data_IF_128324333530
#
_entry.id   IF_128324333530
#
_cell.length_a   1.000
_cell.length_b   1.000
_cell.length_c   1.000
_cell.angle_alpha   90.00
_cell.angle_beta   90.00
_cell.angle_gamma   90.00
#
_symmetry.space_group_name_H-M   'P 1'
#
loop_
_entity.id
_entity.type
_entity.pdbx_description
1 polymer ?
#
# COMPACT_ATOMS: atom_id res chain seq x y z
N UNK A 1 21.47 -21.85 -6.21
CA UNK A 1 20.17 -21.80 -6.24
C UNK A 1 19.88 -20.76 -5.36
N UNK A 2 19.61 -19.30 -5.74
CA UNK A 2 19.80 -18.15 -5.09
C UNK A 2 18.47 -18.39 -4.27
N UNK A 3 18.42 -18.15 -2.77
CA UNK A 3 17.98 -18.19 -1.94
C UNK A 3 16.93 -16.77 -2.15
N UNK A 4 15.40 -16.65 -2.32
CA UNK A 4 14.52 -16.13 -2.52
C UNK A 4 14.18 -15.32 -0.67
N UNK A 5 15.45 -14.65 -0.43
CA UNK A 5 15.51 -13.79 0.60
C UNK A 5 13.98 -12.72 0.48
N UNK A 6 13.13 -12.88 0.39
CA UNK A 6 11.95 -11.59 0.73
C UNK A 6 11.89 -10.86 1.99
N UNK A 7 12.69 -10.00 1.41
CA UNK A 7 12.59 -8.53 1.93
C UNK A 7 11.55 -7.94 2.96
N UNK A 8 11.10 -9.03 4.11
CA UNK A 8 10.22 -8.54 4.44
C UNK A 8 9.94 -6.85 5.13
N UNK A 9 9.96 -6.04 3.94
CA UNK A 9 9.25 -4.73 4.29
C UNK A 9 8.84 -4.70 5.82
N UNK A 10 10.08 -3.87 6.81
CA UNK A 10 9.62 -3.94 8.36
C UNK A 10 8.09 -3.83 8.43
N UNK A 11 7.52 -4.02 9.43
CA UNK A 11 6.12 -3.59 9.78
C UNK A 11 5.88 -1.90 10.24
N UNK A 12 5.64 -1.07 9.63
CA UNK A 12 5.39 0.28 10.25
C UNK A 12 5.18 0.46 11.08
N UNK A 13 5.28 1.58 12.27
CA UNK A 13 5.09 1.89 13.72
C UNK A 13 3.45 1.39 13.83
N UNK A 14 3.07 0.97 14.75
CA UNK A 14 1.80 1.06 15.39
C UNK A 14 0.70 1.77 14.87
N UNK A 15 -0.79 1.70 14.32
CA UNK A 15 -1.20 2.68 14.08
C UNK A 15 -0.92 3.23 12.09
N UNK A 16 0.27 3.28 11.87
CA UNK A 16 0.54 3.45 10.15
C UNK A 16 -0.43 2.55 9.69
N UNK A 17 -1.15 2.78 8.54
CA UNK A 17 -1.66 2.14 7.71
C UNK A 17 -0.59 1.54 6.53
N UNK A 18 0.20 2.80 5.73
CA UNK A 18 1.21 1.93 5.27
C UNK A 18 2.32 3.15 4.49
N UNK A 19 3.57 2.87 4.82
CA UNK A 19 4.87 4.08 4.86
C UNK A 19 5.07 3.69 3.47
N UNK A 20 5.34 4.55 2.79
CA UNK A 20 6.29 4.50 1.30
C UNK A 20 7.89 5.68 1.37
N UNK A 21 8.60 4.85 0.93
CA UNK A 21 9.94 5.57 1.50
C UNK A 21 10.18 5.53 0.30
N UNK A 22 10.67 6.52 -0.57
CA UNK A 22 11.17 6.59 -2.15
C UNK A 22 11.29 7.83 -1.93
N UNK A 23 12.51 8.18 -3.12
CA UNK A 23 14.08 9.16 -3.38
C UNK A 23 13.85 10.23 -2.30
N UNK A 24 13.67 10.17 -1.35
CA UNK A 24 14.30 10.74 -0.14
C UNK A 24 12.74 11.32 0.61
N UNK A 25 12.07 11.15 0.17
CA UNK A 25 10.66 11.37 0.68
C UNK A 25 10.08 10.54 1.60
N UNK A 26 9.31 10.25 2.77
CA UNK A 26 8.46 9.23 2.95
C UNK A 26 7.06 9.88 3.38
N UNK A 27 6.46 8.97 3.07
CA UNK A 27 4.60 9.43 3.27
C UNK A 27 4.03 8.12 3.62
N UNK A 28 3.49 8.31 5.05
CA UNK A 28 3.22 7.55 5.92
C UNK A 28 1.43 7.95 5.75
N UNK A 29 0.26 6.99 5.47
CA UNK A 29 -1.20 6.85 6.05
C UNK A 29 -0.79 6.69 7.59
N UNK A 30 -1.44 7.59 7.91
CA UNK A 30 -2.37 7.90 9.34
C UNK A 30 -3.78 7.31 9.52
N UNK A 31 -3.96 6.32 10.31
CA UNK A 31 -5.33 5.75 11.13
C UNK A 31 -6.34 6.68 10.98
N UNK A 32 -6.44 8.14 11.09
CA UNK A 32 -7.19 9.19 10.81
C UNK A 32 -7.91 9.54 9.00
N UNK A 33 -6.99 8.54 8.52
CA UNK A 33 -6.86 9.19 6.84
C UNK A 33 -6.34 10.11 6.55
N UNK A 34 -5.65 11.24 7.17
CA UNK A 34 -4.83 12.07 7.07
C UNK A 34 -3.29 11.47 5.82
N UNK A 35 -2.28 11.94 5.45
CA UNK A 35 -1.23 11.85 5.22
C UNK A 35 -0.36 12.35 5.81
N UNK A 36 0.92 11.88 6.10
CA UNK A 36 2.30 12.54 6.35
C UNK A 36 3.25 12.77 5.33
N UNK A 37 3.44 13.65 4.50
CA UNK A 37 4.92 14.14 3.72
C UNK A 37 6.03 14.55 5.15
N UNK A 38 6.99 13.40 4.63
CA UNK A 38 8.42 13.81 5.33
C UNK A 38 9.55 13.54 4.16
N UNK A 39 9.79 15.14 4.13
CA UNK A 39 10.71 15.73 2.75
C UNK A 39 12.29 16.34 3.21
N UNK A 40 13.10 16.33 3.33
CA UNK A 40 13.72 17.55 3.64
C UNK A 40 14.38 18.08 5.06
N UNK A 41 13.52 17.14 5.71
CA UNK A 41 13.46 17.52 7.41
C UNK A 41 12.16 18.45 7.44
N UNK A 42 11.14 18.78 6.45
CA UNK A 42 10.12 19.20 6.44
C UNK A 42 9.00 18.35 6.80
N UNK A 43 7.59 17.98 7.78
CA UNK A 43 7.50 17.05 7.76
C UNK A 43 5.72 18.17 8.21
N UNK A 44 4.66 17.68 7.08
CA UNK A 44 3.91 18.45 6.74
C UNK A 44 2.55 16.96 6.34
N UNK A 45 1.65 17.27 6.94
CA UNK A 45 0.17 16.63 7.34
C UNK A 45 -0.53 17.04 5.96
N UNK A 46 -1.94 16.62 5.48
CA UNK A 46 -2.36 16.46 4.64
C UNK A 46 -3.66 15.70 4.51
N UNK A 47 -4.64 16.37 3.90
CA UNK A 47 -6.00 15.45 3.55
C UNK A 47 -5.69 14.68 2.23
N UNK A 48 -5.78 13.68 1.74
CA UNK A 48 -5.60 12.88 0.49
C UNK A 48 -6.94 13.19 -0.65
N UNK A 49 -6.32 13.02 -1.29
CA UNK A 49 -7.36 12.85 -2.67
C UNK A 49 -8.11 11.05 -2.83
N UNK A 50 -9.10 11.07 -3.38
CA UNK A 50 -9.91 9.53 -3.71
C UNK A 50 -8.60 9.12 -4.66
N UNK A 51 -7.87 9.81 -5.60
CA UNK A 51 -7.45 9.10 -6.72
C UNK A 51 -5.71 8.78 -6.14
N UNK A 52 -5.17 9.41 -5.01
CA UNK A 52 -4.03 9.30 -3.98
C UNK A 52 -4.63 8.08 -3.24
N UNK A 53 -5.85 7.59 -2.72
CA UNK A 53 -6.12 6.93 -1.68
C UNK A 53 -6.39 5.54 -2.32
N UNK A 54 -6.81 5.42 -3.83
CA UNK A 54 -6.88 4.33 -4.61
C UNK A 54 -5.15 3.75 -5.11
N UNK A 55 -4.41 4.69 -5.45
CA UNK A 55 -3.22 4.44 -5.51
C UNK A 55 -2.46 3.87 -4.68
N UNK A 56 -2.81 4.44 -3.04
CA UNK A 56 -2.12 3.61 -2.12
C UNK A 56 -2.74 2.28 -1.73
N UNK A 57 -3.93 2.30 -1.66
CA UNK A 57 -4.33 1.09 -2.14
C UNK A 57 -3.96 -0.42 -2.70
N UNK A 58 -2.92 0.00 -3.55
CA UNK A 58 -2.46 -0.48 -5.39
C UNK A 58 -1.47 -0.79 -4.41
N UNK A 59 -0.33 0.42 -4.09
CA UNK A 59 0.64 0.34 -3.42
C UNK A 59 1.10 -0.50 -1.95
N UNK A 60 -0.32 -0.64 -1.31
CA UNK A 60 -0.30 -1.84 -0.36
C UNK A 60 -1.13 -3.19 -0.91
N UNK A 61 -1.07 -3.13 -2.20
CA UNK A 61 -1.39 -4.61 -2.64
C UNK A 61 -0.10 -5.37 -3.27
N UNK A 62 0.73 -4.21 -3.95
CA UNK A 62 2.00 -4.59 -4.13
C UNK A 62 2.90 -5.00 -3.44
N UNK A 63 3.23 -4.42 -2.06
CA UNK A 63 3.91 -4.26 -1.08
C UNK A 63 3.56 -5.99 -0.55
N UNK A 64 2.44 -6.64 -0.04
CA UNK A 64 1.82 -8.09 0.36
C UNK A 64 2.37 -8.55 -0.71
N UNK A 65 2.05 -8.37 -2.30
CA UNK A 65 2.73 -9.32 -3.01
C UNK A 65 4.10 -9.03 -2.91
N UNK A 66 5.20 -8.14 -2.56
CA UNK A 66 6.13 -8.35 -2.28
C UNK A 66 6.79 -8.07 -3.71
N UNK A 67 6.18 -7.22 -4.53
CA UNK A 67 6.55 -6.27 -5.87
C UNK A 67 7.10 -4.88 -5.03
N UNK A 68 6.51 -4.40 -4.43
CA UNK A 68 7.16 -2.96 -4.00
C UNK A 68 7.18 -3.33 -2.90
N UNK A 69 8.76 -3.62 -2.60
CA UNK A 69 9.47 -3.27 -1.32
C UNK A 69 9.59 -1.82 -0.80
N UNK A 70 9.17 -0.63 -1.06
CA UNK A 70 9.93 0.76 -0.78
C UNK A 70 8.29 0.81 0.15
N UNK A 71 7.30 -0.07 0.36
CA UNK A 71 6.47 0.12 1.08
C UNK A 71 5.99 -0.88 2.17
N UNK A 72 6.11 -0.17 3.18
CA UNK A 72 5.89 -1.04 4.51
C UNK A 72 4.25 -0.95 4.58
N UNK A 73 3.53 -2.10 5.23
CA UNK A 73 2.12 -2.35 5.48
C UNK A 73 1.39 -2.36 6.63
N UNK A 74 0.52 -1.28 7.54
CA UNK A 74 0.46 -2.00 8.83
C UNK A 74 -0.82 -2.94 8.74
N UNK A 75 -1.78 -3.39 9.63
CA UNK A 75 -2.67 -4.30 9.75
C UNK A 75 -3.97 -3.81 8.80
N UNK A 76 -4.26 -1.86 8.97
CA UNK A 76 -5.75 -1.53 7.93
C UNK A 76 -5.26 -1.64 6.61
N UNK A 77 -3.52 -1.38 6.30
CA UNK A 77 -3.77 -1.54 4.64
C UNK A 77 -3.52 -2.87 4.12
N UNK A 78 -3.03 -3.86 5.06
CA UNK A 78 -3.19 -5.37 4.67
C UNK A 78 -4.66 -5.32 4.38
N UNK A 79 -5.62 -5.43 5.23
CA UNK A 79 -6.64 -5.44 5.06
C UNK A 79 -7.42 -4.62 3.96
N UNK A 80 -7.04 -3.71 3.37
CA UNK A 80 -7.26 -2.66 2.03
C UNK A 80 -6.84 -3.77 1.25
N UNK A 81 -5.55 -4.48 1.18
CA UNK A 81 -4.70 -5.19 -0.04
C UNK A 81 -5.86 -5.97 -0.24
N UNK A 82 -5.89 -7.11 0.62
CA UNK A 82 -7.02 -7.98 0.61
C UNK A 82 -8.30 -7.99 0.13
N UNK A 83 -9.14 -6.59 0.43
CA UNK A 83 -9.84 -6.02 -0.43
C UNK A 83 -10.04 -6.06 -1.96
N UNK A 84 -9.03 -5.44 -2.37
CA UNK A 84 -8.87 -5.17 -3.83
C UNK A 84 -8.37 -6.42 -4.50
N UNK A 85 -7.40 -7.30 -3.82
CA UNK A 85 -7.51 -8.58 -4.53
C UNK A 85 -8.86 -9.63 -4.50
N UNK A 86 -9.74 -9.18 -3.31
CA UNK A 86 -11.03 -9.76 -4.23
C UNK A 86 -11.67 -8.89 -4.75
N UNK A 87 -11.80 -8.14 -5.30
CA UNK A 87 -12.42 -7.10 -6.23
C UNK A 87 -12.22 -7.46 -7.71
N UNK A 88 -10.70 -7.58 -7.59
CA UNK A 88 -9.62 -8.11 -9.03
C UNK A 88 -10.37 -9.43 -9.50
N UNK A 89 -10.68 -10.23 -8.31
CA UNK A 89 -10.73 -11.95 -8.27
C UNK A 89 -12.70 -11.86 -9.36
N UNK A 90 -13.45 -11.10 -8.57
CA UNK A 90 -14.81 -11.22 -9.03
C UNK A 90 -14.73 -10.26 -9.93
N UNK A 91 -13.90 -9.09 -10.60
CA UNK A 91 -13.77 -8.48 -12.06
C UNK A 91 -13.18 -9.81 -13.36
N UNK A 92 -12.57 -10.18 -12.37
CA UNK A 92 -11.78 -11.26 -13.60
C UNK A 92 -12.46 -12.93 -13.55
N UNK A 93 -13.50 -13.10 -13.15
CA UNK A 93 -14.46 -14.28 -12.68
C UNK A 93 -15.64 -13.79 -13.80
N UNK A 94 -16.38 -12.65 -13.45
CA UNK A 94 -17.41 -11.89 -14.54
C UNK A 94 -16.70 -11.73 -15.71
N UNK A 95 -15.72 -11.21 -16.08
CA UNK A 95 -15.23 -11.33 -17.36
C UNK A 95 -15.61 -12.50 -18.02
N UNK A 96 -14.66 -13.55 -17.17
CA UNK A 96 -15.08 -15.30 -17.65
C UNK A 96 -15.98 -15.33 -18.42
N UNK A 97 -17.24 -15.52 -17.57
CA UNK A 97 -18.46 -15.63 -17.90
C UNK A 97 -18.90 -15.02 -19.00
N UNK A 98 -18.73 -13.67 -19.56
CA UNK A 98 -19.20 -13.06 -20.54
C UNK A 98 -18.44 -13.58 -21.77
N UNK A 99 -16.97 -14.24 -21.48
CA UNK A 99 -16.64 -15.00 -22.68
C UNK A 99 -16.73 -16.35 -23.01
N UNK A 100 -18.27 -17.12 -22.46
CA UNK A 100 -18.56 -18.12 -22.29
C UNK A 100 -19.57 -17.99 -23.33
#
# INVERSE_FOLDING_TARGET
>A
MSEFSTHISGNPRPGVVFEHSAEGACIILNPDLTFTSVKDGQVRTFLPSLDQLEMWQLDAYEAVQGINPDVRVGEVGRRMAQNLELHLMDLRQSRADMAC
#
